data_IF_400890047284
#
_entry.id   IF_400890047284
#
_cell.length_a   1.000
_cell.length_b   1.000
_cell.length_c   1.000
_cell.angle_alpha   90.00
_cell.angle_beta   90.00
_cell.angle_gamma   90.00
#
_symmetry.space_group_name_H-M   'P 1'
#
loop_
_entity.id
_entity.type
_entity.pdbx_description
1 polymer ?
#
# COMPACT_ATOMS: atom_id res chain seq x y z
N UNK A 1 27.58 10.37 -5.70
CA UNK A 1 26.06 11.09 -5.32
C UNK A 1 26.36 12.07 -3.95
N UNK A 2 26.25 11.00 -2.77
CA UNK A 2 25.81 11.64 -1.93
C UNK A 2 27.05 12.53 -1.30
N UNK A 3 28.62 12.76 -1.46
CA UNK A 3 29.35 14.28 -1.80
C UNK A 3 29.17 15.26 -2.68
N UNK A 4 28.87 14.87 -3.96
CA UNK A 4 28.15 15.78 -5.32
C UNK A 4 27.07 16.43 -4.41
N UNK A 5 26.39 16.17 -3.83
CA UNK A 5 24.78 16.85 -3.55
C UNK A 5 25.32 17.34 -2.38
N UNK A 6 25.83 17.19 -1.63
CA UNK A 6 26.58 17.55 -0.32
C UNK A 6 27.52 18.92 -0.86
N UNK A 7 28.16 19.14 -1.96
CA UNK A 7 29.34 20.38 -1.95
C UNK A 7 28.00 21.06 -2.99
N UNK A 8 27.41 20.50 -3.52
CA UNK A 8 26.29 21.55 -4.62
C UNK A 8 25.25 22.55 -3.70
N UNK A 9 24.48 21.53 -2.58
CA UNK A 9 23.72 22.66 -1.57
C UNK A 9 24.45 23.10 -0.93
N UNK A 10 25.61 22.61 0.02
CA UNK A 10 26.65 23.62 0.34
C UNK A 10 26.82 24.88 -0.25
N UNK A 11 27.25 24.92 -1.27
CA UNK A 11 27.64 26.18 -1.63
C UNK A 11 26.37 26.85 -2.36
N UNK A 12 25.47 26.08 -2.40
CA UNK A 12 24.20 27.02 -3.07
C UNK A 12 23.39 27.62 -2.24
N UNK A 13 23.39 27.68 -0.53
CA UNK A 13 22.86 27.48 0.62
C UNK A 13 24.30 29.35 1.27
N UNK A 14 25.53 28.80 1.02
CA UNK A 14 26.63 29.87 1.20
C UNK A 14 26.08 30.81 0.43
N UNK A 15 26.03 30.58 -0.46
CA UNK A 15 25.43 31.93 -1.66
C UNK A 15 24.15 32.50 -1.56
N UNK A 16 23.54 32.33 -1.32
CA UNK A 16 21.78 32.44 -0.52
C UNK A 16 21.76 32.99 0.80
N UNK A 17 21.14 31.74 1.63
CA UNK A 17 20.94 31.84 2.54
C UNK A 17 21.83 30.91 3.82
N UNK A 18 22.78 31.74 4.90
CA UNK A 18 23.71 30.56 5.99
C UNK A 18 22.90 29.68 7.19
N UNK A 19 21.86 30.59 7.05
CA UNK A 19 20.71 30.29 8.18
C UNK A 19 20.42 28.71 7.62
N UNK A 20 19.86 28.40 6.26
CA UNK A 20 18.68 27.49 5.23
C UNK A 20 19.68 25.95 5.81
N UNK A 21 20.85 27.00 5.41
CA UNK A 21 22.15 25.52 5.71
C UNK A 21 21.63 24.51 6.46
N UNK A 22 21.71 24.93 7.67
CA UNK A 22 21.29 24.07 9.05
C UNK A 22 19.92 22.94 8.85
N UNK A 23 18.97 23.84 8.56
CA UNK A 23 18.12 23.14 8.12
C UNK A 23 18.04 22.15 6.94
N UNK A 24 18.93 22.53 5.79
CA UNK A 24 19.57 21.28 4.96
C UNK A 24 20.24 20.25 5.39
N UNK A 25 20.65 20.03 6.20
CA UNK A 25 21.47 19.44 7.07
C UNK A 25 21.00 18.51 7.90
N UNK A 26 20.35 19.08 8.50
CA UNK A 26 19.14 18.59 9.46
C UNK A 26 18.50 17.70 8.54
N UNK A 27 17.67 18.15 7.39
CA UNK A 27 16.71 17.17 6.65
C UNK A 27 17.67 16.10 5.95
N UNK A 28 19.08 15.76 6.10
CA UNK A 28 19.43 14.80 5.22
C UNK A 28 19.73 13.68 6.93
N UNK A 29 20.16 14.60 7.80
CA UNK A 29 20.08 13.49 8.86
C UNK A 29 19.02 12.98 9.17
N UNK A 30 18.06 13.69 9.31
CA UNK A 30 16.26 13.43 9.61
C UNK A 30 16.04 11.99 8.50
N UNK A 31 16.40 12.34 7.30
CA UNK A 31 16.25 11.06 6.31
C UNK A 31 16.95 10.01 6.97
N UNK A 32 18.09 10.04 7.00
CA UNK A 32 19.10 8.83 6.95
C UNK A 32 18.75 8.18 8.29
N UNK A 33 18.68 8.69 9.49
CA UNK A 33 17.90 8.11 10.61
C UNK A 33 16.63 7.42 10.28
N UNK A 34 15.74 8.00 9.85
CA UNK A 34 14.25 7.41 9.61
C UNK A 34 14.62 5.89 8.39
N UNK A 35 15.38 6.09 7.52
CA UNK A 35 15.53 4.87 6.65
C UNK A 35 16.59 3.87 6.76
N UNK A 36 17.80 4.13 7.96
CA UNK A 36 18.23 3.42 8.65
C UNK A 36 17.38 2.48 9.59
N UNK A 37 16.54 3.03 10.42
CA UNK A 37 15.93 2.77 11.23
C UNK A 37 14.59 1.60 10.41
N UNK A 38 14.19 2.08 9.17
CA UNK A 38 13.41 1.55 8.48
C UNK A 38 14.11 -0.59 7.96
N UNK A 39 15.58 -0.02 7.83
CA UNK A 39 16.81 -1.25 7.21
C UNK A 39 16.67 -1.82 8.62
N UNK A 40 16.98 -1.57 9.57
CA UNK A 40 17.29 -2.46 11.00
C UNK A 40 16.00 -3.18 11.25
N UNK A 41 14.74 -2.58 11.32
CA UNK A 41 13.35 -3.65 11.06
C UNK A 41 13.32 -4.57 9.83
N UNK A 42 14.37 -4.60 9.15
CA UNK A 42 14.41 -5.63 8.09
C UNK A 42 13.13 -5.26 6.79
N UNK A 43 12.76 -3.89 6.65
CA UNK A 43 11.60 -3.57 5.60
C UNK A 43 12.08 -3.52 4.24
N UNK A 44 13.27 -2.64 3.99
CA UNK A 44 14.20 -2.00 3.05
C UNK A 44 15.65 -2.68 3.45
N UNK A 45 15.93 -3.00 2.05
CA UNK A 45 17.50 -3.60 1.58
C UNK A 45 18.58 -2.19 1.72
N UNK A 46 20.08 -2.35 2.31
CA UNK A 46 20.72 -1.06 2.74
C UNK A 46 21.02 -0.93 0.91
N UNK A 47 20.84 -1.52 -0.25
CA UNK A 47 20.88 -0.14 -1.45
C UNK A 47 19.29 0.76 -1.05
N UNK A 48 18.77 0.69 -0.84
CA UNK A 48 17.83 1.74 -0.75
C UNK A 48 17.97 2.57 0.11
N UNK A 49 18.54 2.37 1.13
CA UNK A 49 19.25 3.40 2.06
C UNK A 49 19.99 4.50 1.83
N UNK A 50 21.10 4.03 0.93
CA UNK A 50 21.99 4.58 0.39
C UNK A 50 21.67 5.28 -0.67
N UNK A 51 20.67 4.88 -1.25
CA UNK A 51 20.02 5.68 -2.17
C UNK A 51 19.22 6.91 -2.03
N UNK A 52 18.28 6.85 -1.14
CA UNK A 52 17.47 7.77 -0.52
C UNK A 52 18.52 8.62 0.10
N UNK A 53 19.20 8.61 0.99
CA UNK A 53 20.44 9.37 1.71
C UNK A 53 20.47 10.13 0.51
N UNK A 54 21.07 9.41 -0.40
CA UNK A 54 22.09 9.73 -1.80
C UNK A 54 21.19 11.01 -1.99
N UNK A 55 19.69 11.19 -2.54
CA UNK A 55 19.21 11.47 -2.85
C UNK A 55 18.49 13.14 -1.32
N UNK A 56 18.45 13.07 -0.69
CA UNK A 56 18.06 13.95 0.45
C UNK A 56 19.17 15.27 0.54
N UNK A 57 20.27 14.42 -0.16
CA UNK A 57 21.06 15.18 -0.38
C UNK A 57 21.33 16.18 -1.85
N UNK A 58 20.07 16.26 -2.32
CA UNK A 58 20.08 16.62 -4.06
C UNK A 58 18.91 17.02 -4.19
N UNK A 59 18.11 16.86 -3.54
CA UNK A 59 16.45 16.75 -3.34
C UNK A 59 16.16 18.39 -1.70
N UNK A 60 16.65 19.84 -2.52
CA UNK A 60 16.07 20.60 -1.46
C UNK A 60 15.07 21.08 -1.77
N UNK A 61 14.36 21.83 -0.62
CA UNK A 61 12.60 22.43 -1.11
C UNK A 61 13.10 23.92 -2.70
N UNK A 62 14.00 24.37 -2.37
CA UNK A 62 14.50 25.51 -3.03
C UNK A 62 14.37 25.24 -4.42
N UNK A 63 15.13 23.44 -5.07
CA UNK A 63 15.95 23.23 -6.06
C UNK A 63 14.03 23.17 -6.47
N UNK A 64 12.85 22.49 -6.12
CA UNK A 64 11.93 22.29 -6.35
C UNK A 64 10.90 23.28 -6.90
N UNK A 65 11.39 24.65 -6.13
CA UNK A 65 10.54 25.86 -6.98
C UNK A 65 10.90 26.39 -8.18
N UNK A 66 12.26 25.99 -8.51
CA UNK A 66 12.48 25.50 -10.63
C UNK A 66 11.59 25.21 -10.74
N UNK A 67 10.51 24.39 -10.61
CA UNK A 67 9.87 23.52 -11.51
C UNK A 67 8.42 24.02 -12.00
N UNK A 68 7.91 24.22 -13.25
CA UNK A 68 7.04 24.53 -13.19
C UNK A 68 5.46 24.38 -12.59
N UNK A 69 5.16 25.24 -12.55
CA UNK A 69 4.05 25.93 -11.48
C UNK A 69 2.44 25.34 -12.63
N UNK A 70 1.61 24.35 -12.02
CA UNK A 70 0.19 24.70 -12.08
C UNK A 70 -0.74 24.79 -11.41
N UNK A 71 -2.07 25.24 -11.67
CA UNK A 71 -3.36 25.50 -10.72
C UNK A 71 -3.91 24.40 -10.92
N UNK A 72 -4.97 23.94 -10.04
CA UNK A 72 -5.75 22.96 -10.34
C UNK A 72 -6.67 22.78 -8.99
N UNK A 73 -8.27 23.72 -9.14
CA UNK A 73 -9.03 23.29 -8.00
C UNK A 73 -8.63 24.43 -6.63
N UNK A 74 -7.94 25.39 -7.23
CA UNK A 74 -7.50 26.73 -6.08
C UNK A 74 -6.09 25.95 -5.36
N UNK A 75 -5.56 24.94 -5.60
CA UNK A 75 -4.24 24.64 -5.19
C UNK A 75 -3.24 24.88 -6.33
N UNK A 76 -1.92 25.19 -5.92
CA UNK A 76 -0.90 25.24 -6.59
C UNK A 76 -0.26 24.11 -6.44
N UNK A 77 0.17 23.45 -7.91
CA UNK A 77 1.48 22.10 -7.55
C UNK A 77 2.87 22.34 -8.39
N UNK A 78 3.84 21.74 -7.85
CA UNK A 78 3.68 20.94 -6.59
C UNK A 78 3.57 21.50 -4.96
N UNK A 79 2.54 20.68 -4.83
CA UNK A 79 2.25 21.38 -3.36
C UNK A 79 2.84 21.34 -2.15
N UNK A 80 3.46 22.27 -1.24
CA UNK A 80 4.91 21.94 -0.37
C UNK A 80 3.97 22.15 1.06
N UNK A 81 2.78 22.99 1.27
CA UNK A 81 1.95 22.75 2.39
C UNK A 81 2.69 23.30 3.74
N UNK A 82 3.47 23.68 4.18
CA UNK A 82 4.55 24.36 5.35
C UNK A 82 6.00 24.11 4.81
N UNK A 83 7.35 25.62 5.85
CA UNK A 83 8.40 26.03 5.80
C UNK A 83 9.28 24.49 5.69
N UNK A 84 8.31 23.31 6.75
CA UNK A 84 9.29 22.46 6.99
C UNK A 84 9.53 20.82 6.22
N UNK A 85 9.22 21.68 4.62
CA UNK A 85 9.22 20.29 4.05
C UNK A 85 10.18 19.70 3.59
N UNK A 86 9.94 18.66 3.61
CA UNK A 86 11.59 17.42 3.23
C UNK A 86 11.13 16.81 2.19
N UNK A 87 11.84 17.62 0.91
CA UNK A 87 11.53 16.74 -0.41
C UNK A 87 11.49 15.02 -0.53
N UNK A 88 12.74 14.80 0.22
CA UNK A 88 12.68 13.19 0.00
C UNK A 88 11.93 12.61 0.95
N UNK A 89 11.13 12.58 2.05
CA UNK A 89 10.66 12.25 2.90
C UNK A 89 8.93 12.09 1.84
N UNK A 90 8.61 12.94 1.36
CA UNK A 90 7.52 12.75 0.46
C UNK A 90 7.62 11.72 -1.08
N UNK A 91 9.11 11.91 -0.93
CA UNK A 91 9.63 10.67 -2.06
C UNK A 91 9.08 9.67 -1.60
N UNK A 92 9.63 8.95 -0.26
CA UNK A 92 9.45 7.92 0.71
C UNK A 92 8.07 7.58 0.60
N UNK A 93 7.03 8.33 0.93
CA UNK A 93 5.76 8.06 0.97
C UNK A 93 5.05 7.94 -0.32
N UNK A 94 5.44 8.99 -1.14
CA UNK A 94 4.87 8.76 -2.38
C UNK A 94 5.14 7.35 -3.32
N UNK A 95 6.20 7.19 -2.87
CA UNK A 95 6.87 5.57 -3.39
C UNK A 95 6.31 4.89 -2.54
N UNK A 96 5.58 4.37 -1.57
CA UNK A 96 4.97 3.81 -0.38
C UNK A 96 3.96 3.83 -1.37
N UNK A 97 3.25 4.75 -1.67
CA UNK A 97 1.71 5.46 -1.92
C UNK A 97 1.51 4.28 -3.90
N UNK A 98 2.62 4.60 -4.68
CA UNK A 98 2.89 4.29 -5.64
C UNK A 98 2.64 2.40 -5.72
N UNK A 99 3.22 2.43 -5.10
CA UNK A 99 3.52 0.32 -4.98
C UNK A 99 1.90 -0.02 -4.88
N UNK A 100 1.19 0.22 -4.26
CA UNK A 100 -0.05 -0.16 -4.13
C UNK A 100 -0.86 -0.73 -5.28
N UNK A 101 -1.10 0.81 -6.33
CA UNK A 101 -1.86 0.00 -7.60
C UNK A 101 -1.24 -0.59 -8.48
N UNK A 102 0.31 -0.81 -8.45
CA UNK A 102 1.04 -1.21 -9.30
C UNK A 102 1.31 -2.96 -8.84
N UNK A 103 1.63 -3.38 -7.94
CA UNK A 103 1.02 -4.33 -6.98
C UNK A 103 -0.23 -4.60 -7.46
N UNK A 104 -0.87 -4.08 -7.53
CA UNK A 104 -2.62 -4.62 -7.79
C UNK A 104 -2.33 -5.31 -9.25
N UNK A 105 -2.11 -3.98 -9.77
CA UNK A 105 -2.20 -4.81 -11.40
C UNK A 105 -1.40 -5.67 -11.33
N UNK A 106 0.01 -6.42 -10.97
CA UNK A 106 0.79 -7.15 -11.01
C UNK A 106 -0.09 -8.58 -10.38
N UNK A 107 -0.73 -8.35 -9.41
CA UNK A 107 -1.61 -9.35 -8.72
C UNK A 107 -2.53 -9.93 -10.02
N UNK A 108 -3.13 -8.90 -10.71
CA UNK A 108 -4.51 -9.22 -11.48
C UNK A 108 -3.79 -10.06 -12.66
N UNK A 109 -2.78 -9.46 -13.45
CA UNK A 109 -1.99 -9.90 -14.74
C UNK A 109 -1.43 -11.84 -14.34
N UNK A 110 -1.13 -11.72 -12.67
CA UNK A 110 -0.36 -12.99 -12.79
C UNK A 110 -1.60 -14.25 -11.96
N UNK A 111 -2.72 -13.62 -11.84
CA UNK A 111 -3.67 -14.36 -11.82
C UNK A 111 -4.66 -14.85 -12.92
N UNK A 112 -4.56 -13.79 -13.83
CA UNK A 112 -5.23 -14.16 -15.05
C UNK A 112 -4.55 -15.26 -15.93
N UNK A 113 -3.42 -14.73 -15.81
CA UNK A 113 -2.35 -15.56 -16.56
C UNK A 113 -1.77 -16.96 -16.53
N UNK A 114 -1.46 -16.61 -14.71
CA UNK A 114 -0.75 -17.96 -14.24
C UNK A 114 -1.34 -18.74 -13.24
N UNK A 115 -2.24 -18.36 -12.30
CA UNK A 115 -2.90 -18.89 -11.33
C UNK A 115 -4.75 -18.85 -11.60
N UNK A 116 -5.74 -18.83 -12.50
CA UNK A 116 -6.92 -18.67 -12.92
C UNK A 116 -7.56 -19.23 -11.69
N UNK A 117 -7.51 -20.18 -11.44
CA UNK A 117 -7.74 -20.69 -10.16
C UNK A 117 -8.18 -19.76 -8.77
N UNK A 118 -7.61 -18.74 -8.73
CA UNK A 118 -7.28 -18.01 -7.77
C UNK A 118 -8.65 -16.66 -7.62
N UNK A 119 -8.84 -16.47 -9.17
CA UNK A 119 -10.02 -15.88 -9.22
C UNK A 119 -10.92 -15.61 -8.84
N UNK A 120 -11.44 -16.69 -7.97
CA UNK A 120 -12.92 -17.07 -7.43
C UNK A 120 -12.52 -15.84 -5.61
N UNK A 121 -11.18 -16.07 -5.35
CA UNK A 121 -11.09 -15.63 -3.79
C UNK A 121 -10.88 -13.93 -4.32
N UNK A 122 -10.55 -13.05 -5.72
CA UNK A 122 -11.00 -11.85 -5.30
C UNK A 122 -12.27 -11.41 -5.65
N UNK A 123 -13.25 -11.97 -6.19
CA UNK A 123 -14.25 -11.70 -6.62
C UNK A 123 -14.97 -12.91 -6.11
N UNK A 124 -15.75 -12.73 -3.90
CA UNK A 124 -16.45 -13.26 -3.75
C UNK A 124 -17.84 -12.99 -4.05
N UNK A 125 -18.88 -13.76 -4.32
CA UNK A 125 -20.18 -13.73 -4.62
C UNK A 125 -20.86 -12.52 -3.14
N UNK A 126 -20.37 -13.19 -2.24
CA UNK A 126 -20.67 -12.50 -0.94
C UNK A 126 -20.12 -11.10 -0.87
N UNK A 127 -18.89 -10.45 -1.50
CA UNK A 127 -18.50 -9.37 -1.79
C UNK A 127 -19.52 -8.41 -2.73
N UNK A 128 -20.15 -8.96 -3.79
CA UNK A 128 -20.28 -8.33 -4.87
C UNK A 128 -21.90 -7.83 -4.08
N UNK A 129 -22.38 -8.68 -3.40
CA UNK A 129 -23.47 -8.29 -2.68
C UNK A 129 -23.59 -7.61 -1.81
N UNK A 130 -22.28 -6.91 -0.83
CA UNK A 130 -21.93 -5.95 0.15
C UNK A 130 -21.73 -4.49 -0.44
N UNK A 131 -20.90 -4.74 -2.17
CA UNK A 131 -21.10 -3.68 -2.80
C UNK A 131 -22.18 -3.07 -2.95
N UNK A 132 -22.73 -4.43 -3.93
CA UNK A 132 -23.93 -3.28 -4.75
C UNK A 132 -24.88 -2.73 -3.32
N UNK A 133 -25.40 -3.62 -1.96
CA UNK A 133 -26.18 -2.79 -0.66
C UNK A 133 -25.20 -1.67 -0.38
N UNK A 134 -24.17 -0.99 -0.11
CA UNK A 134 -23.42 -0.09 0.28
C UNK A 134 -23.46 0.82 -1.06
N UNK A 135 -23.75 0.69 -2.28
CA UNK A 135 -24.18 1.83 -3.03
C UNK A 135 -25.82 1.81 -3.05
N UNK A 136 -26.48 0.78 -3.06
CA UNK A 136 -27.70 1.26 -2.89
C UNK A 136 -28.29 2.46 -1.94
N UNK A 137 -27.21 2.21 -0.63
CA UNK A 137 -27.23 2.41 1.02
C UNK A 137 -26.84 3.94 0.81
N UNK A 138 -25.71 4.29 0.09
CA UNK A 138 -25.74 5.76 -1.06
C UNK A 138 -26.35 6.51 -1.60
N UNK A 139 -26.89 5.36 -2.41
CA UNK A 139 -28.06 6.46 -3.11
C UNK A 139 -29.31 6.34 -2.54
N UNK A 140 -29.83 6.25 -1.78
CA UNK A 140 -30.63 6.22 -0.71
C UNK A 140 -30.49 7.33 0.18
N UNK A 141 -29.02 7.45 0.95
CA UNK A 141 -29.10 8.37 1.66
C UNK A 141 -28.99 10.10 0.71
N UNK A 142 -28.35 10.09 -0.88
CA UNK A 142 -28.43 10.93 -1.01
C UNK A 142 -29.56 11.39 -1.60
N UNK A 143 -30.96 10.49 -1.83
CA UNK A 143 -31.81 11.41 -1.92
C UNK A 143 -32.67 11.55 -0.58
N UNK A 144 -32.37 10.96 0.44
CA UNK A 144 -32.89 11.63 1.56
C UNK A 144 -32.47 13.02 2.12
N UNK A 145 -30.52 13.13 1.69
CA UNK A 145 -30.16 14.04 2.15
C UNK A 145 -30.75 15.49 1.40
N UNK A 146 -31.20 15.12 -0.26
CA UNK A 146 -31.53 16.25 -1.33
C UNK A 146 -33.35 16.71 -0.54
N UNK A 147 -33.58 15.87 0.11
CA UNK A 147 -34.92 16.65 0.43
C UNK A 147 -35.18 16.83 2.29
N UNK A 148 -33.99 16.72 2.97
CA UNK A 148 -33.77 16.96 4.50
C UNK A 148 -32.89 17.85 4.44
N UNK A 149 -31.85 18.46 3.39
CA UNK A 149 -30.62 19.11 3.81
C UNK A 149 -29.99 19.61 4.94
N UNK A 150 -29.36 17.95 4.99
CA UNK A 150 -28.33 18.41 6.08
C UNK A 150 -27.14 18.64 5.79
N UNK A 151 -26.67 19.67 5.89
CA UNK A 151 -25.71 20.63 5.43
C UNK A 151 -24.15 19.92 6.50
N UNK A 152 -24.30 19.86 7.23
CA UNK A 152 -23.08 19.06 8.38
C UNK A 152 -22.42 17.96 7.51
N UNK A 153 -21.19 17.89 7.36
CA UNK A 153 -20.36 16.65 6.50
C UNK A 153 -20.61 15.19 7.57
N UNK A 154 -20.00 15.76 8.47
CA UNK A 154 -19.59 15.06 10.04
C UNK A 154 -21.13 14.01 10.15
N UNK A 155 -22.45 14.69 10.17
CA UNK A 155 -23.48 14.16 10.70
C UNK A 155 -23.68 13.18 9.44
N UNK A 156 -23.63 13.63 8.21
CA UNK A 156 -23.60 13.11 7.05
C UNK A 156 -22.93 11.71 6.87
N UNK A 157 -21.79 11.55 6.73
CA UNK A 157 -20.99 10.39 7.19
C UNK A 157 -21.38 9.72 8.82
N UNK A 158 -21.86 9.88 9.61
CA UNK A 158 -22.17 9.37 10.73
C UNK A 158 -23.16 8.28 10.07
N UNK A 159 -24.31 8.98 9.55
CA UNK A 159 -26.03 8.62 9.31
C UNK A 159 -25.28 7.59 8.36
N UNK A 160 -24.29 7.49 7.20
CA UNK A 160 -24.38 6.85 6.12
C UNK A 160 -23.67 5.64 6.88
N UNK A 161 -22.23 5.72 7.83
CA UNK A 161 -22.16 5.05 8.12
C UNK A 161 -22.85 3.53 9.55
N UNK A 162 -23.72 4.51 10.03
CA UNK A 162 -24.99 4.04 10.73
C UNK A 162 -25.64 3.24 9.95
N UNK A 163 -26.27 3.57 8.28
CA UNK A 163 -27.10 2.57 7.83
C UNK A 163 -25.99 1.74 7.00
N UNK A 164 -24.80 1.54 6.56
CA UNK A 164 -24.32 0.82 6.01
C UNK A 164 -24.27 -0.49 6.90
N UNK A 165 -23.69 0.16 8.49
CA UNK A 165 -23.88 -0.92 9.64
C UNK A 165 -25.25 -1.64 10.09
N UNK A 166 -26.33 -1.16 9.75
CA UNK A 166 -27.38 -1.51 10.10
C UNK A 166 -27.92 -2.60 8.94
N UNK A 167 -27.41 -2.43 7.47
CA UNK A 167 -28.12 -2.99 6.57
C UNK A 167 -26.88 -4.56 6.71
N UNK A 168 -25.74 -4.10 7.01
CA UNK A 168 -24.96 -5.59 6.73
C UNK A 168 -25.22 -6.74 8.06
N UNK A 169 -26.01 -6.26 9.15
CA UNK A 169 -26.37 -6.96 10.10
C UNK A 169 -27.76 -7.32 9.96
N UNK A 170 -28.44 -6.58 8.71
CA UNK A 170 -29.68 -7.55 8.08
C UNK A 170 -29.55 -9.09 7.47
N UNK A 171 -30.94 -9.49 7.81
CA UNK A 171 -30.67 -11.24 7.34
C UNK A 171 -30.30 -11.19 5.86
N UNK A 172 -29.90 -11.90 4.88
CA UNK A 172 -29.65 -12.24 3.56
C UNK A 172 -30.62 -12.75 2.70
N UNK A 173 -31.91 -12.91 3.05
CA UNK A 173 -33.23 -12.23 2.71
C UNK A 173 -33.88 -10.70 2.15
N UNK A 174 -33.56 -9.83 3.62
CA UNK A 174 -33.58 -8.75 3.05
C UNK A 174 -32.44 -7.96 2.23
N UNK A 175 -31.02 -8.42 2.29
CA UNK A 175 -30.34 -8.28 1.41
C UNK A 175 -30.25 -8.36 -0.19
N UNK A 176 -31.11 -9.65 -0.34
CA UNK A 176 -31.57 -9.98 -2.12
C UNK A 176 -32.49 -8.86 -2.50
N UNK A 177 -33.41 -8.43 -1.39
CA UNK A 177 -34.93 -7.21 -2.35
C UNK A 177 -34.16 -6.26 -2.07
N UNK A 178 -32.65 -5.92 -1.45
CA UNK A 178 -32.16 -4.58 -1.99
C UNK A 178 -31.46 -4.51 -3.23
N UNK A 179 -31.07 -5.76 -3.78
CA UNK A 179 -31.04 -5.83 -5.42
C UNK A 179 -31.35 -5.23 -6.07
N UNK A 180 -32.77 -6.39 -6.64
CA UNK A 180 -33.67 -5.22 -7.35
C UNK A 180 -33.78 -3.60 -6.93
N UNK A 181 -33.56 -3.32 -6.19
CA UNK A 181 -33.84 -1.85 -5.90
C UNK A 181 -32.61 -0.99 -6.47
N UNK A 182 -31.75 -1.28 -6.73
CA UNK A 182 -30.23 -1.29 -7.44
C UNK A 182 -30.84 -0.20 -9.36
N UNK A 183 -31.88 -1.23 -9.88
CA UNK A 183 -32.15 -0.38 -10.82
C UNK A 183 -33.11 0.57 -10.38
N UNK A 184 -34.04 0.93 -9.23
CA UNK A 184 -34.43 2.12 -9.56
C UNK A 184 -33.81 2.87 -9.06
N UNK A 185 -32.48 3.04 -8.32
CA UNK A 185 -31.86 4.08 -7.77
C UNK A 185 -31.11 4.58 -8.69
N UNK A 186 -30.03 3.33 -9.81
CA UNK A 186 -29.64 4.31 -11.10
C UNK A 186 -30.74 5.19 -11.52
N UNK A 187 -31.88 4.37 -12.27
CA UNK A 187 -33.16 5.61 -13.17
C UNK A 187 -32.77 6.83 -12.28
N UNK A 188 -33.82 6.95 -10.96
CA UNK A 188 -33.52 8.03 -9.92
C UNK A 188 -32.17 9.33 -10.16
N UNK A 189 -30.50 8.41 -9.92
CA UNK A 189 -29.50 9.08 -10.53
C UNK A 189 -29.19 9.83 -11.77
N UNK A 190 -29.87 8.96 -12.76
CA UNK A 190 -30.09 9.59 -13.86
C UNK A 190 -31.11 10.65 -14.46
N UNK A 191 -31.97 10.20 -13.54
CA UNK A 191 -33.00 11.70 -13.46
C UNK A 191 -32.64 12.95 -12.95
N UNK A 192 -32.02 12.64 -11.62
CA UNK A 192 -31.13 13.74 -11.10
C UNK A 192 -29.81 14.13 -11.73
N UNK A 193 -29.56 14.07 -13.31
CA UNK A 193 -27.94 14.25 -13.60
C UNK A 193 -27.07 14.09 -12.87
N UNK A 194 -26.90 13.05 -11.48
CA UNK A 194 -25.78 12.19 -10.92
C UNK A 194 -25.60 11.24 -11.32
N UNK A 195 -25.24 10.58 -12.39
CA UNK A 195 -24.50 9.36 -13.12
C UNK A 195 -22.95 9.55 -12.76
N UNK A 196 -22.77 10.94 -12.63
CA UNK A 196 -20.98 10.43 -12.47
C UNK A 196 -20.54 10.31 -11.13
N UNK A 197 -20.94 11.15 -10.13
CA UNK A 197 -21.56 11.06 -9.20
C UNK A 197 -21.45 9.50 -8.61
N UNK A 198 -22.37 8.89 -8.55
CA UNK A 198 -22.38 7.26 -9.14
C UNK A 198 -21.29 6.82 -9.06
N UNK A 199 -20.82 7.04 -10.50
CA UNK A 199 -20.03 5.86 -11.03
C UNK A 199 -18.60 6.19 -10.36
N UNK A 200 -18.05 7.13 -10.05
CA UNK A 200 -16.94 7.69 -9.47
C UNK A 200 -17.04 6.85 -7.87
N UNK A 201 -18.56 6.86 -6.89
CA UNK A 201 -18.70 6.03 -5.67
C UNK A 201 -18.52 4.44 -6.10
N UNK A 202 -19.19 4.03 -7.29
CA UNK A 202 -19.07 2.46 -7.67
C UNK A 202 -17.18 1.95 -7.80
N UNK A 203 -16.78 3.36 -8.74
CA UNK A 203 -15.34 2.59 -8.87
C UNK A 203 -14.38 2.68 -7.57
N UNK A 204 -14.39 3.68 -6.56
CA UNK A 204 -14.10 3.96 -5.07
C UNK A 204 -14.53 2.73 -4.29
N UNK A 205 -15.57 2.31 -4.04
CA UNK A 205 -16.19 0.97 -3.48
C UNK A 205 -15.76 -0.27 -3.90
N UNK A 206 -15.51 -0.09 -5.53
CA UNK A 206 -14.66 -1.62 -6.46
C UNK A 206 -13.31 -1.99 -5.92
N UNK A 207 -12.78 -0.26 -5.67
CA UNK A 207 -11.38 -0.66 -5.55
C UNK A 207 -11.13 -0.64 -4.02
N UNK A 208 -11.87 -0.63 -3.22
CA UNK A 208 -11.63 -0.97 -1.74
C UNK A 208 -12.15 -2.21 -1.82
N UNK A 209 -13.18 -2.89 -2.09
CA UNK A 209 -13.28 -4.41 -2.15
C UNK A 209 -12.10 -5.46 -2.84
N UNK A 210 -11.49 -4.70 -3.77
CA UNK A 210 -10.55 -5.37 -4.87
C UNK A 210 -9.09 -5.30 -3.49
N UNK A 211 -8.72 -4.11 -2.77
CA UNK A 211 -7.79 -3.72 -1.85
C UNK A 211 -7.58 -4.96 -0.84
N UNK A 212 -9.43 -4.80 -0.44
CA UNK A 212 -9.52 -5.75 0.60
C UNK A 212 -9.30 -7.14 0.85
N UNK A 213 -9.88 -7.60 -0.52
CA UNK A 213 -9.98 -9.46 -0.88
C UNK A 213 -8.97 -9.49 -0.96
N UNK A 214 -8.21 -8.58 -2.00
CA UNK A 214 -6.36 -9.10 -2.12
C UNK A 214 -5.60 -9.59 -1.05
N UNK A 215 -5.88 -8.27 -0.11
CA UNK A 215 -5.12 -8.51 1.88
C UNK A 215 -5.80 -9.94 2.70
N UNK A 216 -6.94 -10.04 2.35
CA UNK A 216 -7.42 -11.09 3.55
C UNK A 216 -7.23 -11.91 3.50
N UNK A 217 -6.69 -12.82 2.00
CA UNK A 217 -6.44 -14.12 2.26
C UNK A 217 -5.12 -14.75 1.65
N UNK A 218 -3.84 -14.02 1.99
CA UNK A 218 -2.84 -14.41 2.09
C UNK A 218 -2.23 -14.17 0.23
N UNK A 219 -3.43 -14.22 -0.57
CA UNK A 219 -3.40 -13.83 -1.93
C UNK A 219 -2.07 -13.34 -2.53
N UNK A 220 -1.69 -12.43 -1.65
CA UNK A 220 -0.50 -12.11 -1.92
C UNK A 220 0.46 -12.56 -2.25
N UNK A 221 0.91 -13.10 -1.21
CA UNK A 221 1.82 -14.14 -0.97
C UNK A 221 1.74 -15.37 -1.85
N UNK A 222 0.47 -16.35 -2.00
CA UNK A 222 0.35 -16.89 -2.87
C UNK A 222 0.72 -16.96 -4.75
N UNK A 223 0.26 -15.87 -4.96
CA UNK A 223 0.25 -15.21 -6.63
C UNK A 223 1.75 -14.52 -6.79
N UNK A 224 2.21 -13.62 -5.80
CA UNK A 224 4.05 -13.43 -5.65
C UNK A 224 4.73 -14.65 -5.48
N UNK A 225 4.64 -15.86 -5.20
CA UNK A 225 5.34 -16.83 -5.21
C UNK A 225 5.46 -17.57 -6.42
N UNK A 226 6.40 -19.00 -6.43
CA UNK A 226 7.02 -19.87 -7.41
C UNK A 226 7.76 -20.90 -6.77
N UNK A 227 7.11 -21.91 -7.28
CA UNK A 227 7.44 -23.63 -6.24
C UNK A 227 9.28 -22.95 -7.19
N UNK A 228 10.11 -23.44 -6.21
CA UNK A 228 11.56 -23.73 -6.94
C UNK A 228 11.70 -25.21 -6.15
N UNK A 229 12.36 -26.22 -6.85
CA UNK A 229 13.31 -27.13 -6.48
C UNK A 229 14.01 -27.07 -5.37
N UNK A 230 14.71 -28.06 -4.19
CA UNK A 230 15.82 -27.56 -3.64
C UNK A 230 17.18 -27.86 -4.30
N UNK A 231 17.08 -28.25 -5.36
CA UNK A 231 18.44 -28.14 -6.20
C UNK A 231 18.43 -26.67 -6.46
N UNK A 232 17.66 -26.11 -7.25
CA UNK A 232 17.65 -24.85 -7.97
C UNK A 232 17.24 -23.40 -6.73
N UNK A 233 17.50 -24.02 -5.55
CA UNK A 233 18.04 -22.84 -4.81
C UNK A 233 18.96 -22.10 -5.20
N UNK A 234 19.18 -20.87 -4.97
CA UNK A 234 20.36 -19.78 -4.75
C UNK A 234 20.43 -19.26 -3.45
N UNK A 235 21.58 -17.89 -3.35
CA UNK A 235 21.16 -17.73 -1.96
C UNK A 235 20.82 -16.62 -2.33
N UNK A 236 20.16 -15.72 -1.32
CA UNK A 236 19.49 -14.28 -1.35
C UNK A 236 17.69 -14.69 -2.01
N UNK A 237 17.62 -16.22 -2.25
CA UNK A 237 16.16 -16.27 -2.74
C UNK A 237 15.55 -15.69 -1.33
N UNK A 238 14.56 -15.48 -1.03
CA UNK A 238 13.14 -15.05 -0.20
C UNK A 238 12.39 -16.41 -0.03
N UNK A 239 12.61 -16.80 0.91
CA UNK A 239 10.84 -17.77 1.32
C UNK A 239 10.08 -17.20 1.33
N UNK A 240 8.64 -17.49 0.83
CA UNK A 240 7.21 -17.01 1.03
C UNK A 240 6.74 -17.48 2.38
N UNK A 241 7.28 -18.38 3.13
CA UNK A 241 7.11 -18.73 4.14
C UNK A 241 7.68 -18.98 5.45
N UNK A 242 7.64 -18.72 6.87
CA UNK A 242 8.98 -19.14 7.71
C UNK A 242 9.39 -20.48 7.81
N UNK A 243 10.14 -21.14 8.15
CA UNK A 243 10.24 -22.17 8.89
C UNK A 243 10.34 -22.42 10.05
N UNK A 244 9.50 -22.88 10.70
CA UNK A 244 9.34 -22.74 12.60
C UNK A 244 9.39 -24.36 12.43
N UNK A 245 9.91 -24.49 13.90
CA UNK A 245 9.80 -25.93 14.65
C UNK A 245 8.76 -25.90 16.09
N UNK A 246 7.89 -26.57 16.14
CA UNK A 246 7.20 -26.93 17.10
C UNK A 246 6.95 -28.53 17.68
N UNK A 247 7.15 -28.39 18.77
CA UNK A 247 7.34 -30.11 18.97
C UNK A 247 8.09 -31.32 18.29
N UNK A 248 9.43 -30.48 18.13
CA UNK A 248 10.03 -31.65 16.81
C UNK A 248 10.08 -31.81 15.63
N UNK A 249 8.85 -30.73 15.11
CA UNK A 249 8.23 -31.00 14.19
C UNK A 249 8.96 -29.72 13.36
N UNK A 250 9.04 -29.88 11.41
CA UNK A 250 8.95 -28.67 11.30
C UNK A 250 8.45 -28.22 10.36
N UNK A 251 7.39 -27.44 10.01
CA UNK A 251 6.49 -26.42 9.19
C UNK A 251 6.72 -25.04 8.80
N UNK A 252 5.98 -24.73 7.35
CA UNK A 252 6.12 -23.68 6.88
C UNK A 252 4.98 -22.86 7.88
N UNK A 253 5.48 -22.24 8.05
CA UNK A 253 4.59 -21.14 8.68
C UNK A 253 3.37 -20.49 7.74
N UNK A 254 2.16 -20.59 7.49
CA UNK A 254 1.20 -19.97 6.52
C UNK A 254 0.16 -19.54 7.37
N UNK A 255 0.26 -18.75 8.58
CA UNK A 255 -0.08 -18.40 9.31
C UNK A 255 -0.24 -16.71 8.65
N UNK A 256 -1.64 -15.85 8.99
CA UNK A 256 -1.41 -14.64 8.77
C UNK A 256 -1.19 -13.40 9.91
N UNK A 257 -0.71 -12.51 9.68
CA UNK A 257 0.20 -11.49 10.86
C UNK A 257 -1.33 -11.31 11.65
N UNK A 258 -2.49 -11.23 12.08
CA UNK A 258 -3.53 -11.47 13.03
C UNK A 258 -3.11 -12.88 14.00
N UNK A 259 -3.12 -13.48 13.13
CA UNK A 259 -3.17 -14.61 13.90
C UNK A 259 -1.47 -14.84 14.93
N UNK A 260 -0.45 -14.59 14.42
CA UNK A 260 0.95 -14.63 14.29
C UNK A 260 0.90 -13.65 15.71
N UNK A 261 -0.01 -12.48 16.60
CA UNK A 261 -0.36 -11.51 17.26
C UNK A 261 -0.81 -12.02 18.36
N UNK A 262 -2.36 -13.14 18.08
CA UNK A 262 -3.00 -13.37 19.11
C UNK A 262 -2.31 -14.95 19.67
N UNK A 263 -1.55 -15.74 18.70
CA UNK A 263 -0.89 -16.79 19.02
C UNK A 263 0.37 -16.69 20.37
N UNK A 264 0.30 -16.25 21.55
CA UNK A 264 1.66 -16.50 22.11
C UNK A 264 2.10 -18.05 22.51
N UNK A 265 3.01 -19.06 21.34
CA UNK A 265 3.13 -20.23 21.50
C UNK A 265 4.30 -20.58 21.24
N UNK A 266 4.75 -21.61 21.88
CA UNK A 266 6.14 -21.94 21.78
C UNK A 266 6.98 -22.31 20.06
N UNK A 267 7.04 -21.81 19.28
CA UNK A 267 7.79 -22.17 18.34
C UNK A 267 9.01 -21.61 18.05
N UNK A 268 10.28 -22.07 17.58
CA UNK A 268 11.45 -21.70 17.60
C UNK A 268 11.75 -21.48 16.13
N UNK A 269 11.79 -20.38 15.42
CA UNK A 269 11.76 -19.42 13.79
C UNK A 269 13.23 -19.78 13.68
N UNK A 270 13.11 -21.07 12.99
CA UNK A 270 14.61 -21.20 12.35
C UNK A 270 15.12 -20.68 10.81
N UNK A 271 14.01 -20.28 10.10
CA UNK A 271 14.34 -19.69 8.78
C UNK A 271 13.54 -18.75 8.48
N UNK A 272 13.94 -17.45 8.71
CA UNK A 272 13.02 -16.17 8.73
C UNK A 272 13.01 -15.70 7.45
N UNK A 273 11.87 -14.66 6.94
CA UNK A 273 11.61 -14.02 6.07
C UNK A 273 12.35 -12.85 5.27
N UNK A 274 13.81 -12.80 5.97
CA UNK A 274 14.88 -11.57 6.21
C UNK A 274 14.79 -11.10 4.58
N UNK A 275 14.78 -9.84 4.18
CA UNK A 275 14.85 -9.01 2.96
C UNK A 275 16.16 -9.67 2.48
N UNK A 276 17.30 -9.96 2.98
CA UNK A 276 18.34 -10.45 2.71
C UNK A 276 18.24 -11.91 2.14
N UNK A 277 17.40 -12.54 2.06
CA UNK A 277 17.03 -13.63 1.52
C UNK A 277 17.96 -14.62 2.34
N UNK A 278 17.92 -15.92 1.94
CA UNK A 278 18.24 -17.33 1.89
C UNK A 278 20.05 -17.35 2.10
N UNK A 279 20.62 -17.69 3.50
CA UNK A 279 22.32 -18.16 3.19
C UNK A 279 22.33 -19.41 2.94
N UNK A 280 23.47 -19.70 2.50
CA UNK A 280 24.09 -20.95 2.01
C UNK A 280 23.98 -22.46 3.18
N UNK A 281 23.94 -21.11 4.50
CA UNK A 281 23.54 -22.43 5.53
C UNK A 281 21.89 -22.79 5.53
N UNK A 282 21.43 -21.59 5.49
CA UNK A 282 19.88 -22.19 5.27
C UNK A 282 19.33 -23.26 4.01
N UNK A 283 20.13 -22.97 2.59
CA UNK A 283 19.70 -23.97 1.86
C UNK A 283 20.22 -25.49 2.38
N UNK A 284 21.80 -25.77 2.79
CA UNK A 284 22.01 -26.47 3.22
C UNK A 284 21.38 -27.77 4.59
N UNK A 285 20.02 -26.96 5.29
CA UNK A 285 19.81 -26.87 6.23
C UNK A 285 18.36 -27.53 5.07
N UNK A 286 17.51 -26.99 4.70
CA UNK A 286 16.58 -27.07 3.67
C UNK A 286 16.73 -28.43 3.19
N UNK A 287 18.13 -28.55 2.38
CA UNK A 287 18.26 -30.15 1.67
C UNK A 287 18.57 -31.06 2.63
N UNK A 288 18.85 -30.85 3.89
CA UNK A 288 19.13 -31.97 5.06
C UNK A 288 17.71 -32.45 5.53
N UNK A 289 16.61 -31.38 5.82
CA UNK A 289 15.38 -31.71 6.11
C UNK A 289 14.31 -32.54 4.99
N UNK A 290 14.82 -32.20 3.92
CA UNK A 290 14.48 -33.14 2.94
C UNK A 290 15.20 -34.49 2.65
N UNK A 291 16.42 -34.65 2.81
CA UNK A 291 16.99 -35.91 3.02
C UNK A 291 16.40 -36.97 4.05
N UNK A 292 15.74 -35.80 4.94
CA UNK A 292 15.22 -36.73 6.29
C UNK A 292 13.84 -36.96 5.97
N UNK A 293 13.45 -36.72 4.90
CA UNK A 293 11.66 -37.51 4.90
C UNK A 293 10.77 -36.12 5.20
N UNK A 294 11.09 -34.74 6.19
CA UNK A 294 10.38 -33.77 6.49
C UNK A 294 9.71 -33.06 5.94
N UNK A 295 10.41 -32.19 4.56
CA UNK A 295 9.63 -31.66 3.87
C UNK A 295 9.99 -31.82 2.37
N UNK A 296 9.01 -31.54 1.61
CA UNK A 296 9.08 -31.93 0.27
C UNK A 296 10.09 -31.24 -0.26
N UNK A 297 10.47 -31.94 -1.75
CA UNK A 297 11.68 -31.13 -2.37
C UNK A 297 11.11 -29.78 -3.00
N UNK A 298 10.36 -29.64 -3.00
CA UNK A 298 9.76 -28.26 -3.16
C UNK A 298 9.60 -26.82 -2.34
N UNK A 299 9.80 -25.87 -2.68
CA UNK A 299 9.56 -24.65 -1.30
C UNK A 299 9.00 -23.50 -2.38
N UNK A 300 8.36 -22.76 -1.76
CA UNK A 300 8.00 -21.61 -1.89
C UNK A 300 8.41 -20.08 -2.00
N UNK A 301 9.05 -19.69 -2.99
CA UNK A 301 9.76 -18.76 -3.15
C UNK A 301 9.06 -17.18 -3.43
N UNK A 302 9.25 -15.97 -2.69
CA UNK A 302 8.55 -14.36 -3.09
C UNK A 302 9.37 -14.16 -4.23
N UNK A 303 8.66 -13.54 -5.33
CA UNK A 303 9.21 -12.50 -6.30
C UNK A 303 9.40 -11.39 -5.81
N UNK A 304 10.58 -11.42 -5.76
CA UNK A 304 11.19 -10.07 -5.46
C UNK A 304 10.76 -9.15 -6.48
N UNK A 305 9.99 -8.15 -6.20
CA UNK A 305 9.50 -6.74 -7.37
C UNK A 305 11.16 -5.81 -6.58
N UNK A 306 11.73 -5.36 -7.83
CA UNK A 306 12.63 -4.26 -7.39
C UNK A 306 12.30 -3.05 -6.68
N UNK A 307 12.57 -2.41 -5.84
CA UNK A 307 12.02 -1.11 -5.25
C UNK A 307 12.46 -0.02 -6.35
N UNK A 308 13.16 -0.02 -6.72
CA UNK A 308 13.42 1.31 -7.26
C UNK A 308 12.54 1.94 -8.36
N UNK A 309 11.50 0.98 -9.19
CA UNK A 309 10.85 1.59 -10.31
C UNK A 309 10.24 2.48 -9.49
N UNK A 310 9.35 2.19 -7.98
CA UNK A 310 8.61 2.08 -6.96
C UNK A 310 9.38 3.87 -6.47
N UNK A 311 10.50 3.86 -6.24
CA UNK A 311 11.37 4.88 -5.99
C UNK A 311 11.29 6.08 -6.62
N UNK A 312 11.27 6.07 -8.19
CA UNK A 312 11.34 7.14 -9.61
C UNK A 312 9.92 7.43 -9.76
N UNK A 313 8.75 6.34 -9.28
CA UNK A 313 7.22 6.85 -9.36
C UNK A 313 7.26 7.95 -8.31
N UNK A 314 7.08 7.49 -7.50
CA UNK A 314 7.35 8.65 -6.25
C UNK A 314 8.13 9.81 -6.32
N UNK A 315 9.23 9.52 -6.86
CA UNK A 315 10.03 11.08 -7.52
C UNK A 315 9.22 11.64 -8.06
N UNK A 316 8.89 11.40 -9.06
CA UNK A 316 7.96 11.84 -10.20
C UNK A 316 6.40 12.69 -9.86
N UNK A 317 5.84 11.67 -9.09
CA UNK A 317 4.97 11.91 -7.85
C UNK A 317 5.36 13.12 -6.83
N UNK A 318 6.42 13.47 -6.20
CA UNK A 318 6.63 14.30 -5.70
C UNK A 318 7.67 15.75 -6.63
N UNK A 319 7.56 15.72 -7.69
CA UNK A 319 8.24 17.03 -8.51
C UNK A 319 7.00 17.35 -8.83
N UNK A 320 5.93 16.33 -9.44
CA UNK A 320 4.72 16.82 -10.22
C UNK A 320 3.52 17.70 -9.18
N UNK A 321 3.08 16.89 -8.32
CA UNK A 321 1.80 16.59 -6.88
C UNK A 321 2.75 17.39 -5.81
N UNK A 322 3.39 16.97 -5.25
CA UNK A 322 4.64 17.31 -4.19
C UNK A 322 4.03 16.67 -2.90
N UNK A 323 4.08 17.30 -2.02
CA UNK A 323 3.40 16.67 -0.70
C UNK A 323 1.87 16.12 -0.77
N UNK A 324 1.58 14.71 -1.29
CA UNK A 324 0.65 14.21 -1.22
C UNK A 324 -0.10 13.64 0.42
N UNK A 325 0.38 13.37 1.16
CA UNK A 325 0.01 13.63 2.46
C UNK A 325 -0.51 14.64 2.75
N UNK A 326 0.08 15.62 3.03
CA UNK A 326 -0.52 17.09 3.53
C UNK A 326 -1.46 17.53 2.08
N UNK A 327 -1.51 17.32 0.88
CA UNK A 327 -2.44 17.40 0.18
C UNK A 327 -3.30 16.53 0.50
N UNK A 328 -3.74 14.99 0.82
CA UNK A 328 -4.68 14.67 1.77
C UNK A 328 -5.28 15.11 2.94
N UNK A 329 -5.03 15.35 3.53
CA UNK A 329 -5.11 15.67 5.04
C UNK A 329 -6.21 17.46 4.63
N UNK A 330 -5.55 17.96 3.86
CA UNK A 330 -6.11 19.24 4.06
C UNK A 330 -7.15 18.76 2.85
N UNK A 331 -7.72 18.01 1.55
CA UNK A 331 -8.23 17.96 1.37
C UNK A 331 -9.85 16.96 2.24
N UNK A 332 -9.36 16.34 3.02
CA UNK A 332 -9.91 15.94 4.36
C UNK A 332 -10.14 16.95 5.54
N UNK A 333 -9.45 17.95 5.37
CA UNK A 333 -9.84 18.93 6.43
C UNK A 333 -10.59 20.22 6.08
N UNK A 334 -10.71 20.07 4.79
CA UNK A 334 -12.07 20.79 3.72
C UNK A 334 -13.05 19.90 4.15
N UNK A 335 -13.24 18.67 4.25
CA UNK A 335 -14.32 17.98 4.36
C UNK A 335 -15.10 17.53 5.52
N UNK A 336 -14.02 17.53 6.95
CA UNK A 336 -14.68 17.91 7.99
C UNK A 336 -14.64 19.04 8.69
#
# INVERSE_FOLDING_TARGET
MFIVGLTLGTIFYLNNDILDLLYYYLSILLVFVFVYILWKIGLWAGGDVKLLTGMSTLLCVDYLDILPKFSLWGYSFPFYGSMLFIPTMSVIVNSVLSIVPIIMCIIIYEIIKNKPYLMKDIISTGDLINLVTTLNIFGIYFLINNIVNIDNIIANIIILLFLSFAVNKLSKRVRNIIIPMTIILLIMNVIHENIQLYLIETIIILCIVLIKNVMKNDLIKQVLSREVTLDNLSESMILSYSLIRYDDKYFFDKRGLKEKILQKEDYEYIITQKAHGLTIEDISLLKHLHKKGVIGNKVLIKRSVAFAPFILSGLIVTLTIGNTYLLIKDLLGVII
#
